data_IF_743416226629
#
_entry.id   IF_743416226629
#
_cell.length_a   1.000
_cell.length_b   1.000
_cell.length_c   1.000
_cell.angle_alpha   90.00
_cell.angle_beta   90.00
_cell.angle_gamma   90.00
#
_symmetry.space_group_name_H-M   'P 1'
#
loop_
_entity.id
_entity.type
_entity.pdbx_description
1 polymer ?
#
# COMPACT_ATOMS: atom_id res chain seq x y z
N UNK A 1 30.19 -29.88 90.20
CA UNK A 1 30.64 -31.21 89.52
C UNK A 1 30.64 -30.90 87.77
N UNK A 2 31.80 -31.10 87.00
CA UNK A 2 32.70 -32.12 86.60
C UNK A 2 31.27 -32.80 84.95
N UNK A 3 31.82 -32.25 83.96
CA UNK A 3 33.30 -32.90 83.03
C UNK A 3 32.96 -31.99 81.95
N UNK A 4 34.12 -31.96 81.78
CA UNK A 4 35.14 -31.47 79.94
C UNK A 4 34.30 -32.44 79.35
N UNK A 5 34.21 -32.23 77.65
CA UNK A 5 35.38 -32.72 76.30
C UNK A 5 34.88 -32.23 75.46
N UNK A 6 35.95 -31.67 74.99
CA UNK A 6 36.48 -31.26 73.61
C UNK A 6 37.11 -32.94 73.25
N UNK A 7 37.15 -33.28 72.15
CA UNK A 7 37.76 -32.41 70.65
C UNK A 7 37.27 -33.25 70.26
N UNK A 8 36.99 -32.46 68.65
CA UNK A 8 38.16 -32.84 67.75
C UNK A 8 38.19 -32.15 66.34
N UNK A 9 38.87 -31.55 66.13
CA UNK A 9 38.83 -30.93 64.58
C UNK A 9 39.29 -31.66 63.79
N UNK A 10 38.31 -31.96 62.53
CA UNK A 10 38.50 -32.64 61.51
C UNK A 10 38.58 -31.59 60.27
N UNK A 11 40.07 -31.38 59.71
CA UNK A 11 40.19 -30.41 58.67
C UNK A 11 39.81 -31.02 57.30
N UNK A 12 38.77 -30.41 56.63
CA UNK A 12 38.63 -31.18 55.23
C UNK A 12 39.23 -30.15 54.57
N UNK A 13 40.71 -30.28 54.29
CA UNK A 13 41.45 -29.42 52.46
C UNK A 13 41.05 -30.62 51.69
N UNK A 14 39.70 -30.11 50.92
CA UNK A 14 39.53 -30.64 49.55
C UNK A 14 39.22 -29.32 48.94
N UNK A 15 39.53 -29.32 48.09
CA UNK A 15 39.38 -28.87 46.08
C UNK A 15 39.27 -27.14 46.54
N UNK A 16 40.61 -26.55 46.59
CA UNK A 16 40.61 -25.42 45.76
C UNK A 16 40.68 -25.55 44.43
N UNK A 17 40.71 -26.51 44.06
CA UNK A 17 41.30 -26.76 42.69
C UNK A 17 40.46 -27.61 41.73
N UNK A 18 39.03 -27.63 41.95
CA UNK A 18 37.78 -28.04 41.60
C UNK A 18 36.90 -26.63 41.37
N UNK A 19 36.95 -25.48 42.11
CA UNK A 19 36.49 -24.41 41.87
C UNK A 19 36.95 -23.56 40.93
N UNK A 20 38.45 -23.88 40.54
CA UNK A 20 38.78 -23.11 39.48
C UNK A 20 39.01 -23.81 38.07
N UNK A 21 38.84 -25.12 38.21
CA UNK A 21 38.28 -25.83 36.75
C UNK A 21 36.80 -25.59 36.40
N UNK A 22 35.84 -25.22 37.62
CA UNK A 22 34.40 -24.76 36.57
C UNK A 22 34.14 -23.66 36.38
N UNK A 23 35.40 -22.94 36.76
CA UNK A 23 35.35 -21.35 36.80
C UNK A 23 36.26 -20.97 35.42
N UNK A 24 37.01 -22.26 34.92
CA UNK A 24 37.84 -21.83 33.57
C UNK A 24 36.53 -22.24 32.52
N UNK A 25 35.90 -23.16 32.85
CA UNK A 25 34.48 -23.83 31.63
C UNK A 25 33.40 -22.98 31.42
N UNK A 26 33.38 -21.94 32.24
CA UNK A 26 32.42 -21.11 32.05
C UNK A 26 32.58 -19.98 31.17
N UNK A 27 34.03 -19.83 30.67
CA UNK A 27 34.75 -18.53 29.63
C UNK A 27 35.11 -18.84 28.82
N UNK A 28 34.19 -20.20 27.86
CA UNK A 28 34.67 -20.41 26.99
C UNK A 28 33.62 -20.61 25.95
N UNK A 29 32.47 -20.14 26.38
CA UNK A 29 30.76 -20.30 25.67
C UNK A 29 30.31 -18.79 25.41
N UNK A 30 31.05 -18.04 24.86
CA UNK A 30 30.15 -17.18 23.96
C UNK A 30 31.01 -16.24 23.12
N UNK A 31 31.95 -16.85 22.43
CA UNK A 31 32.34 -16.47 20.78
C UNK A 31 31.53 -17.10 19.92
N UNK A 32 29.96 -15.76 20.19
CA UNK A 32 29.29 -16.02 19.28
C UNK A 32 30.02 -15.85 17.87
N UNK A 33 30.39 -17.12 16.72
CA UNK A 33 31.18 -16.34 15.52
C UNK A 33 29.99 -15.47 14.62
N UNK A 34 30.17 -14.38 14.53
CA UNK A 34 29.32 -13.81 13.56
C UNK A 34 29.43 -14.82 12.11
N UNK A 35 27.79 -15.00 12.03
CA UNK A 35 27.51 -16.38 10.96
C UNK A 35 28.38 -15.88 10.02
N UNK A 36 28.94 -16.92 9.52
CA UNK A 36 29.70 -16.68 8.19
C UNK A 36 28.50 -17.56 7.46
N UNK A 37 27.81 -16.64 6.48
CA UNK A 37 27.13 -16.94 5.16
C UNK A 37 27.78 -17.81 4.43
N UNK A 38 26.55 -18.56 4.12
CA UNK A 38 27.17 -19.64 3.26
C UNK A 38 27.11 -19.26 1.78
N UNK A 39 28.09 -19.81 0.81
CA UNK A 39 27.83 -19.30 -0.62
C UNK A 39 26.70 -19.28 -1.26
N UNK A 40 26.21 -20.43 -0.85
CA UNK A 40 24.62 -20.54 -1.10
C UNK A 40 23.59 -19.52 -0.84
N UNK A 41 23.93 -19.12 0.54
CA UNK A 41 23.03 -18.03 0.97
C UNK A 41 23.52 -16.75 0.25
N UNK A 42 25.18 -16.34 0.01
CA UNK A 42 25.32 -15.29 -0.78
C UNK A 42 24.70 -15.25 -2.06
N UNK A 43 24.49 -16.42 -2.74
CA UNK A 43 24.12 -16.32 -3.86
C UNK A 43 22.66 -16.30 -4.15
N UNK A 44 21.88 -16.61 -2.82
CA UNK A 44 20.83 -16.29 -2.92
C UNK A 44 20.13 -14.79 -2.66
N UNK A 45 21.19 -14.06 -2.20
CA UNK A 45 20.76 -12.60 -1.54
C UNK A 45 21.09 -11.90 -3.05
N UNK A 46 22.52 -12.23 -3.94
CA UNK A 46 22.45 -11.69 -5.20
C UNK A 46 21.57 -11.59 -6.13
N UNK A 47 20.54 -13.22 -6.14
CA UNK A 47 19.27 -12.95 -7.00
C UNK A 47 17.77 -11.80 -6.59
N UNK A 48 18.25 -10.73 -5.61
CA UNK A 48 17.61 -9.72 -5.31
C UNK A 48 17.72 -8.64 -6.11
N UNK A 49 19.27 -8.39 -6.34
CA UNK A 49 19.80 -7.01 -6.64
C UNK A 49 19.34 -6.82 -8.67
N UNK A 50 19.33 -6.10 -8.61
CA UNK A 50 18.54 -4.95 -9.65
C UNK A 50 16.99 -5.03 -9.81
N UNK A 51 16.45 -5.74 -8.56
CA UNK A 51 15.24 -5.92 -8.39
C UNK A 51 14.15 -4.72 -7.76
N UNK A 52 13.08 -4.16 -8.23
CA UNK A 52 12.42 -2.78 -7.28
C UNK A 52 11.25 -4.02 -5.88
N UNK A 53 11.02 -3.16 -4.81
CA UNK A 53 10.37 -3.34 -3.76
C UNK A 53 9.92 -2.37 -3.43
N UNK A 54 8.89 -2.38 -2.43
CA UNK A 54 7.96 -1.66 -2.28
C UNK A 54 8.09 -1.62 -0.57
N UNK A 55 8.21 -0.76 0.63
CA UNK A 55 8.08 -0.25 1.68
C UNK A 55 6.51 -0.08 2.07
N UNK A 56 6.12 -1.47 3.03
CA UNK A 56 4.83 -1.31 3.33
C UNK A 56 4.65 -0.97 4.94
N UNK A 57 3.76 -0.44 5.40
CA UNK A 57 3.49 -0.32 7.17
C UNK A 57 2.44 -0.94 7.88
N UNK A 58 2.84 -1.77 8.19
CA UNK A 58 2.34 -3.11 9.09
C UNK A 58 1.92 -2.52 10.53
N UNK A 59 0.49 -2.43 10.77
CA UNK A 59 0.24 -1.97 12.48
C UNK A 59 1.13 -0.61 12.74
N UNK A 60 1.69 0.45 11.83
CA UNK A 60 2.11 1.65 11.91
C UNK A 60 3.48 1.93 11.69
N UNK A 61 4.10 0.29 11.83
CA UNK A 61 5.44 0.50 11.79
C UNK A 61 6.19 -0.02 10.15
N UNK A 62 7.06 0.67 9.93
CA UNK A 62 7.78 0.56 8.68
C UNK A 62 9.32 0.03 9.25
N UNK A 63 9.65 -0.57 8.11
CA UNK A 63 11.21 -1.39 8.17
C UNK A 63 12.39 0.43 7.91
N UNK A 64 13.19 -0.26 8.88
CA UNK A 64 14.59 0.79 9.54
C UNK A 64 15.62 0.32 8.51
N UNK A 65 15.84 1.29 7.75
CA UNK A 65 16.86 1.24 6.49
C UNK A 65 18.13 2.18 7.88
N UNK A 66 19.66 1.71 6.83
CA UNK A 66 20.97 2.80 7.70
C UNK A 66 21.04 3.34 6.82
N UNK A 67 21.71 4.22 7.33
CA UNK A 67 22.96 5.01 6.55
C UNK A 67 23.63 5.06 5.51
N UNK A 68 24.32 3.99 6.62
CA UNK A 68 25.48 3.33 5.90
C UNK A 68 25.54 1.66 6.58
N UNK A 69 26.06 0.71 6.00
CA UNK A 69 26.33 -0.57 5.59
C UNK A 69 27.10 -0.85 7.08
N UNK A 70 26.74 -0.61 8.19
CA UNK A 70 26.85 -0.71 9.70
C UNK A 70 25.71 -1.36 10.87
N UNK A 71 25.82 -1.94 11.97
CA UNK A 71 24.88 -1.71 12.89
C UNK A 71 24.72 -1.19 13.89
N UNK A 72 25.52 0.11 13.70
CA UNK A 72 25.61 1.42 14.56
C UNK A 72 25.00 2.35 13.77
N UNK A 73 24.59 1.99 12.73
CA UNK A 73 24.38 3.39 11.69
C UNK A 73 22.70 4.08 12.53
N UNK A 74 22.79 5.32 11.80
CA UNK A 74 21.61 6.13 11.84
C UNK A 74 20.61 5.57 11.08
N UNK A 75 19.51 4.98 12.05
CA UNK A 75 18.11 4.83 11.39
C UNK A 75 17.86 5.65 10.22
N UNK A 76 16.96 4.77 9.02
CA UNK A 76 16.18 6.20 8.32
C UNK A 76 15.14 5.10 7.89
N UNK A 77 14.07 6.23 8.14
CA UNK A 77 12.74 5.56 7.61
C UNK A 77 12.20 6.20 6.73
N UNK A 78 12.24 4.87 5.69
CA UNK A 78 11.50 5.84 3.90
C UNK A 78 10.03 6.14 4.09
N UNK A 79 9.02 6.98 3.10
CA UNK A 79 7.81 6.59 3.25
C UNK A 79 6.91 5.39 3.40
N UNK A 80 5.73 5.35 3.54
CA UNK A 80 4.76 4.55 2.94
C UNK A 80 4.78 4.27 1.61
N UNK A 81 4.46 2.78 1.17
CA UNK A 81 4.58 2.57 -0.19
C UNK A 81 5.45 3.41 -1.29
N UNK A 82 6.88 3.61 -0.63
CA UNK A 82 8.04 4.63 -1.45
C UNK A 82 8.42 3.18 -1.86
N UNK A 83 8.93 3.43 -3.63
CA UNK A 83 9.59 1.95 -3.64
C UNK A 83 11.72 2.34 -3.62
N UNK A 84 12.18 1.34 -3.49
CA UNK A 84 13.15 1.18 -3.60
C UNK A 84 13.40 0.27 -4.69
N UNK A 85 15.13 0.50 -5.32
CA UNK A 85 15.61 -0.76 -5.99
C UNK A 85 17.08 -1.32 -5.21
N UNK A 86 17.58 -2.93 -5.32
CA UNK A 86 18.24 -3.15 -5.05
C UNK A 86 19.39 -2.98 -5.90
N UNK A 87 20.69 -2.12 -5.54
CA UNK A 87 21.69 -1.97 -6.45
C UNK A 87 22.98 -3.13 -6.36
N UNK A 88 22.75 -3.10 -5.27
CA UNK A 88 24.28 -4.13 -4.79
C UNK A 88 23.96 -4.47 -3.64
N UNK A 89 24.75 -5.96 -3.60
CA UNK A 89 25.03 -6.37 -2.29
C UNK A 89 26.46 -6.54 -1.79
N UNK A 90 26.19 -5.21 -0.56
CA UNK A 90 27.64 -4.54 0.17
C UNK A 90 27.77 -5.78 1.34
N UNK A 91 29.02 -5.92 0.69
CA UNK A 91 30.10 -7.40 2.29
C UNK A 91 29.97 -9.01 1.73
N UNK A 92 29.92 -9.82 2.24
CA UNK A 92 30.30 -11.53 1.60
C UNK A 92 30.86 -12.10 2.95
N UNK A 93 31.43 -13.10 2.72
CA UNK A 93 31.43 -14.33 3.52
C UNK A 93 32.20 -13.72 4.88
N UNK A 94 32.93 -12.66 4.99
CA UNK A 94 33.49 -12.05 6.18
C UNK A 94 33.36 -11.17 6.73
N UNK A 95 32.07 -10.46 6.09
CA UNK A 95 31.78 -9.10 6.56
C UNK A 95 30.20 -9.72 6.58
N UNK A 96 29.44 -8.75 7.64
CA UNK A 96 27.86 -8.84 7.31
C UNK A 96 27.49 -8.33 6.19
N UNK A 97 26.76 -9.03 5.17
CA UNK A 97 26.10 -8.52 4.24
C UNK A 97 25.19 -7.55 4.43
N UNK A 98 24.92 -6.49 3.48
CA UNK A 98 23.95 -5.47 2.95
C UNK A 98 23.59 -5.32 1.66
N UNK A 99 22.12 -5.01 1.31
CA UNK A 99 22.09 -4.51 0.57
C UNK A 99 21.65 -3.12 0.38
N UNK A 100 22.69 -1.95 -0.80
CA UNK A 100 22.41 -1.16 -1.19
C UNK A 100 21.48 -0.58 -2.16
N UNK A 101 20.39 0.44 -1.31
CA UNK A 101 19.47 0.35 -2.13
C UNK A 101 19.55 2.39 -1.85
N UNK A 102 18.57 2.19 -3.98
CA UNK A 102 18.22 3.34 -3.79
C UNK A 102 17.11 3.62 -3.73
N UNK A 103 16.23 4.46 -2.95
CA UNK A 103 14.61 5.17 -3.15
C UNK A 103 14.55 5.46 -4.12
N UNK A 104 13.04 5.62 -4.78
CA UNK A 104 12.08 6.75 -5.59
C UNK A 104 12.57 8.39 -5.74
N UNK A 105 12.78 8.64 -4.23
CA UNK A 105 13.07 9.98 -3.93
C UNK A 105 14.59 10.14 -4.13
N UNK A 106 15.48 9.33 -5.01
CA UNK A 106 16.92 9.35 -4.65
C UNK A 106 17.55 9.10 -3.45
N UNK A 107 17.64 8.93 -2.38
CA UNK A 107 17.96 8.47 -1.14
C UNK A 107 18.55 7.30 -1.50
N UNK A 108 20.13 7.11 -1.20
CA UNK A 108 20.58 5.77 -0.69
C UNK A 108 20.34 5.50 0.64
N UNK A 109 20.41 4.21 1.04
CA UNK A 109 20.43 3.71 2.50
C UNK A 109 21.18 1.96 1.72
N UNK A 110 21.03 1.50 3.54
CA UNK A 110 21.68 0.02 3.20
C UNK A 110 20.30 -0.64 4.42
N UNK A 111 20.31 -1.94 3.92
CA UNK A 111 19.25 -2.90 4.60
C UNK A 111 20.06 -4.36 4.80
N UNK A 112 19.77 -4.72 5.88
CA UNK A 112 20.17 -6.26 5.86
C UNK A 112 19.31 -7.52 5.21
N UNK A 113 19.46 -8.08 4.12
CA UNK A 113 19.38 -9.41 3.90
C UNK A 113 18.20 -10.01 4.37
N UNK A 114 18.38 -10.19 5.99
CA UNK A 114 17.41 -11.22 6.85
C UNK A 114 16.64 -10.76 7.18
N UNK A 115 16.08 -8.93 6.88
CA UNK A 115 14.70 -8.23 6.68
C UNK A 115 13.65 -8.88 5.31
N UNK A 116 14.17 -9.70 4.79
CA UNK A 116 13.91 -9.94 3.73
C UNK A 116 13.13 -11.68 3.92
N UNK A 117 13.70 -12.40 4.63
CA UNK A 117 13.62 -13.62 5.21
C UNK A 117 12.50 -13.93 6.62
N UNK A 118 12.66 -12.91 6.70
CA UNK A 118 11.51 -12.78 8.00
C UNK A 118 10.10 -13.25 7.73
N UNK A 119 9.69 -14.19 8.11
CA UNK A 119 8.44 -15.14 7.36
C UNK A 119 7.18 -14.07 7.85
N UNK A 120 7.16 -13.27 9.03
CA UNK A 120 6.03 -12.08 9.30
C UNK A 120 6.53 -11.01 9.09
N UNK A 121 7.40 -10.60 8.36
CA UNK A 121 7.96 -8.97 7.89
C UNK A 121 6.92 -8.65 6.23
N UNK A 122 5.89 -8.39 6.93
CA UNK A 122 4.98 -8.07 5.79
C UNK A 122 5.45 -6.09 4.88
N UNK A 123 6.43 -5.95 5.59
CA UNK A 123 7.21 -4.34 5.59
C UNK A 123 7.39 -4.19 4.15
N UNK A 124 7.93 -5.26 3.76
CA UNK A 124 8.75 -5.32 2.21
C UNK A 124 8.00 -6.24 1.09
N UNK A 125 7.57 -5.59 0.30
CA UNK A 125 6.94 -6.38 -0.76
C UNK A 125 7.23 -6.22 -2.20
N UNK A 126 7.19 -7.21 -2.87
CA UNK A 126 7.50 -7.19 -5.10
C UNK A 126 6.24 -7.01 -5.48
N UNK A 127 5.16 -7.09 -4.61
CA UNK A 127 4.26 -5.94 -5.42
C UNK A 127 3.67 -4.56 -4.81
N UNK A 128 3.96 -3.45 -6.21
CA UNK A 128 3.53 -2.33 -6.20
C UNK A 128 2.05 -1.93 -5.27
N UNK A 129 2.23 -1.56 -3.90
CA UNK A 129 0.72 -1.61 -3.00
C UNK A 129 0.00 -0.75 -3.65
N UNK A 130 -0.06 0.32 -4.70
CA UNK A 130 -0.38 1.12 -5.23
C UNK A 130 -1.35 1.45 -7.07
N UNK A 131 -0.70 -0.28 -7.58
CA UNK A 131 -0.67 -0.76 -8.79
C UNK A 131 -2.22 -0.62 -9.19
N UNK A 132 -3.03 -1.51 -8.23
CA UNK A 132 -4.48 -1.03 -8.60
C UNK A 132 -5.30 0.44 -8.59
N UNK A 133 -4.99 1.04 -7.62
CA UNK A 133 -5.04 2.42 -8.34
C UNK A 133 -4.43 3.09 -8.94
N UNK A 134 -3.32 2.79 -9.57
CA UNK A 134 -2.38 3.46 -10.37
C UNK A 134 -3.55 3.09 -12.31
N UNK A 135 -3.52 1.72 -11.98
CA UNK A 135 -4.16 1.32 -13.51
C UNK A 135 -5.90 2.06 -13.24
N UNK A 136 -6.33 1.68 -12.13
CA UNK A 136 -7.91 2.60 -12.27
C UNK A 136 -7.74 4.03 -12.30
N UNK A 137 -7.04 4.92 -12.49
CA UNK A 137 -6.49 6.23 -12.72
C UNK A 137 -6.44 6.27 -13.89
N UNK A 138 -5.72 5.46 -14.69
CA UNK A 138 -5.02 5.44 -15.99
C UNK A 138 -6.71 5.68 -16.62
N UNK A 139 -7.16 3.93 -16.50
CA UNK A 139 -8.55 3.66 -17.35
C UNK A 139 -9.42 4.85 -16.89
N UNK A 140 -9.39 5.95 -15.75
CA UNK A 140 -10.66 6.63 -15.54
C UNK A 140 -9.60 7.76 -16.84
N UNK A 141 -8.53 8.34 -16.54
CA UNK A 141 -8.37 9.06 -17.81
C UNK A 141 -8.00 8.59 -19.08
N UNK A 142 -8.06 7.42 -19.33
CA UNK A 142 -8.24 7.03 -21.06
C UNK A 142 -9.66 7.63 -21.11
N UNK A 143 -10.89 7.14 -20.21
CA UNK A 143 -12.12 6.39 -20.65
C UNK A 143 -12.53 8.54 -20.86
N UNK A 144 -12.24 9.51 -20.20
CA UNK A 144 -12.11 10.80 -20.03
C UNK A 144 -11.64 11.64 -21.41
N UNK A 145 -10.32 11.08 -21.97
CA UNK A 145 -10.02 10.96 -23.03
C UNK A 145 -10.80 11.14 -24.59
N UNK A 146 -11.19 9.80 -24.38
CA UNK A 146 -11.99 9.02 -25.51
C UNK A 146 -13.25 9.84 -25.33
N UNK A 147 -13.94 9.94 -24.33
CA UNK A 147 -15.34 10.57 -23.98
C UNK A 147 -15.39 11.80 -24.68
N UNK A 148 -13.90 12.96 -24.17
CA UNK A 148 -13.80 14.98 -24.85
C UNK A 148 -13.63 14.46 -26.01
N UNK A 149 -12.94 13.09 -26.93
CA UNK A 149 -12.47 13.44 -28.13
C UNK A 149 -14.21 12.93 -29.00
N UNK A 150 -14.43 11.83 -28.32
CA UNK A 150 -16.24 11.35 -29.09
C UNK A 150 -16.99 13.11 -29.24
N UNK A 151 -17.24 13.75 -27.86
CA UNK A 151 -18.41 14.76 -27.94
C UNK A 151 -17.29 15.96 -29.12
N UNK A 152 -16.14 16.34 -29.21
CA UNK A 152 -15.64 16.73 -30.44
C UNK A 152 -15.96 16.17 -31.70
N UNK A 153 -16.48 15.03 -32.18
CA UNK A 153 -16.87 14.64 -33.42
C UNK A 153 -18.21 14.48 -33.38
N UNK A 154 -18.74 15.01 -32.90
CA UNK A 154 -20.31 15.15 -32.85
C UNK A 154 -20.88 16.26 -33.69
N UNK A 155 -21.90 16.17 -34.73
CA UNK A 155 -21.75 17.29 -35.37
C UNK A 155 -22.97 18.61 -34.38
N UNK A 156 -22.41 18.47 -33.22
CA UNK A 156 -23.12 19.62 -32.45
C UNK A 156 -22.82 21.40 -32.43
N UNK A 157 -23.47 22.43 -32.06
CA UNK A 157 -23.22 23.66 -31.76
C UNK A 157 -21.38 23.44 -30.66
N UNK A 158 -20.77 24.48 -30.79
CA UNK A 158 -19.83 24.83 -30.33
C UNK A 158 -20.12 25.07 -28.35
N UNK A 159 -21.81 25.45 -28.33
CA UNK A 159 -21.93 25.99 -27.02
C UNK A 159 -22.69 23.85 -26.25
N UNK A 160 -23.07 23.42 -26.95
CA UNK A 160 -23.51 22.22 -26.94
C UNK A 160 -22.62 21.05 -26.70
N UNK A 161 -21.29 21.43 -27.18
CA UNK A 161 -20.12 20.63 -27.19
C UNK A 161 -19.77 21.02 -25.72
N UNK A 162 -18.85 22.12 -25.32
CA UNK A 162 -18.92 22.87 -24.04
C UNK A 162 -19.35 22.44 -22.90
N UNK A 163 -20.91 22.28 -23.03
CA UNK A 163 -21.57 21.73 -22.29
C UNK A 163 -21.24 20.25 -21.96
N UNK A 164 -21.26 19.60 -22.91
CA UNK A 164 -21.23 18.05 -22.52
C UNK A 164 -20.05 17.82 -22.28
N UNK A 165 -18.96 18.49 -22.58
CA UNK A 165 -17.48 18.67 -21.78
C UNK A 165 -17.62 18.42 -20.47
N UNK A 166 -18.25 19.89 -19.75
CA UNK A 166 -18.66 20.30 -18.72
C UNK A 166 -19.58 18.65 -17.81
N UNK A 167 -19.85 18.05 -18.41
CA UNK A 167 -21.29 17.10 -17.51
C UNK A 167 -22.49 17.98 -17.69
N UNK A 168 -22.81 18.60 -18.29
CA UNK A 168 -24.05 19.39 -18.56
C UNK A 168 -24.88 19.12 -19.63
N UNK A 169 -25.38 17.59 -19.80
CA UNK A 169 -26.00 17.53 -21.19
C UNK A 169 -27.46 18.69 -21.15
N UNK A 170 -27.62 19.17 -22.51
CA UNK A 170 -28.22 20.13 -23.22
C UNK A 170 -29.82 19.48 -23.78
N UNK A 171 -30.90 19.89 -23.31
CA UNK A 171 -32.15 19.68 -24.53
C UNK A 171 -31.81 18.86 -25.42
N UNK A 172 -33.07 18.12 -26.18
CA UNK A 172 -32.49 17.69 -27.57
C UNK A 172 -31.54 16.45 -27.80
N UNK A 173 -30.50 15.96 -26.71
CA UNK A 173 -30.06 15.08 -26.99
C UNK A 173 -30.54 13.83 -26.79
N UNK A 174 -29.80 12.62 -27.44
CA UNK A 174 -31.14 11.61 -27.08
C UNK A 174 -30.26 10.42 -26.21
N UNK A 175 -30.75 9.41 -25.53
CA UNK A 175 -30.45 9.04 -24.27
C UNK A 175 -28.88 8.24 -24.34
N UNK A 176 -28.50 7.31 -25.74
CA UNK A 176 -27.46 7.30 -25.83
C UNK A 176 -26.40 8.13 -25.96
N UNK A 177 -26.15 9.21 -26.34
CA UNK A 177 -25.76 10.59 -26.17
C UNK A 177 -25.55 11.00 -24.22
N UNK A 178 -26.43 11.34 -23.37
CA UNK A 178 -26.06 11.51 -22.10
C UNK A 178 -25.75 10.40 -21.52
N UNK A 179 -25.97 9.16 -21.80
CA UNK A 179 -24.93 8.15 -21.11
C UNK A 179 -23.75 8.47 -21.40
N UNK A 180 -23.03 8.54 -22.35
CA UNK A 180 -22.14 9.13 -22.77
C UNK A 180 -20.70 10.03 -22.55
N UNK A 181 -22.26 11.29 -22.43
CA UNK A 181 -21.36 12.27 -21.24
C UNK A 181 -21.64 12.35 -19.82
N UNK A 182 -22.72 11.83 -19.34
CA UNK A 182 -22.82 11.49 -17.43
C UNK A 182 -22.52 9.91 -17.03
N UNK A 183 -22.35 9.01 -18.10
CA UNK A 183 -22.52 7.51 -17.55
C UNK A 183 -23.87 6.98 -17.43
N UNK A 184 -24.03 5.35 -17.05
CA UNK A 184 -25.17 4.98 -16.53
C UNK A 184 -25.87 5.61 -15.19
N UNK A 185 -27.53 5.87 -15.88
CA UNK A 185 -28.19 6.91 -14.25
C UNK A 185 -28.37 5.60 -12.91
N UNK A 186 -28.21 6.00 -12.09
CA UNK A 186 -28.40 5.19 -10.51
C UNK A 186 -29.89 4.46 -10.82
N UNK A 187 -30.62 5.10 -11.27
CA UNK A 187 -32.27 4.74 -11.58
C UNK A 187 -32.59 5.34 -13.00
N UNK A 188 -33.81 4.27 -13.38
CA UNK A 188 -34.37 5.15 -14.44
C UNK A 188 -36.19 4.32 -14.24
N UNK A 189 -37.01 5.23 -14.29
CA UNK A 189 -38.04 5.15 -14.45
C UNK A 189 -38.77 5.35 -15.46
N UNK A 190 -39.87 4.75 -16.10
CA UNK A 190 -40.51 4.83 -17.33
C UNK A 190 -42.02 5.10 -16.73
N UNK A 191 -42.41 6.66 -17.17
CA UNK A 191 -43.85 6.85 -16.70
C UNK A 191 -45.00 6.50 -18.09
N UNK A 192 -45.46 5.75 -17.55
CA UNK A 192 -46.94 5.44 -19.33
C UNK A 192 -48.10 6.04 -18.70
N UNK A 193 -47.85 7.70 -19.37
CA UNK A 193 -48.37 8.56 -19.29
C UNK A 193 -49.83 8.63 -19.88
N UNK A 194 -50.93 9.10 -19.42
CA UNK A 194 -51.91 8.80 -19.68
C UNK A 194 -51.94 10.00 -21.38
N UNK A 195 -50.77 10.55 -22.24
CA UNK A 195 -50.67 11.11 -22.98
C UNK A 195 -50.08 10.00 -24.09
N UNK A 196 -50.22 10.14 -25.18
CA UNK A 196 -49.28 9.62 -26.37
C UNK A 196 -47.57 9.37 -26.55
N UNK A 197 -47.11 10.56 -25.67
CA UNK A 197 -45.64 10.45 -25.12
C UNK A 197 -45.26 9.26 -24.44
N UNK A 198 -44.15 8.48 -24.00
CA UNK A 198 -43.12 8.15 -23.83
C UNK A 198 -42.50 9.01 -23.00
N UNK A 199 -42.45 8.99 -21.30
CA UNK A 199 -41.62 9.76 -20.58
C UNK A 199 -40.74 8.73 -19.89
N UNK A 200 -39.45 9.02 -19.39
CA UNK A 200 -38.47 8.74 -19.03
C UNK A 200 -37.45 9.60 -17.66
N UNK A 201 -37.73 9.24 -16.55
CA UNK A 201 -37.02 9.44 -16.10
C UNK A 201 -35.82 9.31 -15.24
N UNK A 202 -34.71 9.98 -15.66
CA UNK A 202 -33.03 9.19 -14.62
C UNK A 202 -32.23 10.15 -13.81
N UNK A 203 -32.49 9.01 -12.80
CA UNK A 203 -31.97 10.05 -11.49
C UNK A 203 -30.34 9.32 -11.49
N UNK A 204 -29.61 10.37 -11.13
CA UNK A 204 -28.00 10.34 -10.74
C UNK A 204 -27.68 10.51 -9.07
N UNK A 205 -26.24 10.25 -9.05
CA UNK A 205 -26.02 9.91 -7.74
C UNK A 205 -26.19 11.90 -6.98
N UNK A 206 -25.86 12.88 -7.69
CA UNK A 206 -25.74 13.93 -7.35
C UNK A 206 -26.84 14.59 -7.22
N UNK A 207 -27.84 14.06 -7.26
CA UNK A 207 -29.69 14.69 -7.38
C UNK A 207 -29.86 14.96 -8.39
N UNK A 208 -28.97 14.89 -9.27
CA UNK A 208 -29.96 15.36 -10.81
C UNK A 208 -30.83 14.40 -11.12
N UNK A 209 -31.65 14.67 -12.11
CA UNK A 209 -33.17 14.29 -12.73
C UNK A 209 -33.16 14.44 -14.11
N UNK A 210 -33.34 13.69 -14.69
CA UNK A 210 -33.18 14.01 -16.55
C UNK A 210 -34.60 13.21 -16.98
N UNK A 211 -35.44 14.21 -17.45
CA UNK A 211 -36.19 13.83 -17.92
C UNK A 211 -36.67 13.69 -19.71
N UNK A 212 -36.45 12.67 -20.19
CA UNK A 212 -36.92 12.19 -21.71
C UNK A 212 -38.47 11.79 -22.36
N UNK A 213 -38.31 12.81 -23.31
CA UNK A 213 -39.74 12.66 -23.90
C UNK A 213 -39.62 12.07 -25.02
N UNK A 214 -39.92 10.74 -25.52
CA UNK A 214 -39.93 10.23 -26.52
C UNK A 214 -38.48 10.33 -27.03
N UNK A 215 -37.28 9.95 -26.07
CA UNK A 215 -36.02 9.45 -26.03
C UNK A 215 -34.85 10.12 -26.30
N UNK A 216 -35.95 11.88 -26.06
CA UNK A 216 -34.90 12.94 -26.40
C UNK A 216 -35.08 14.06 -24.61
N UNK A 217 -33.79 14.35 -24.57
CA UNK A 217 -33.67 14.94 -23.28
C UNK A 217 -34.47 16.34 -23.47
N UNK A 218 -35.88 16.22 -22.56
CA UNK A 218 -36.66 17.64 -22.23
C UNK A 218 -36.39 18.62 -21.39
N UNK A 219 -36.09 18.13 -20.41
CA UNK A 219 -35.55 19.43 -19.19
C UNK A 219 -34.35 18.22 -18.26
N UNK A 220 -33.97 19.12 -17.70
CA UNK A 220 -32.93 18.58 -15.89
C UNK A 220 -33.69 19.46 -14.69
N UNK A 221 -33.82 18.25 -14.23
CA UNK A 221 -34.68 19.15 -12.75
C UNK A 221 -33.02 18.66 -11.53
N UNK A 222 -32.86 19.82 -10.53
CA UNK A 222 -32.04 19.36 -9.53
C UNK A 222 -33.18 18.91 -8.27
N UNK A 223 -32.76 17.35 -7.89
CA UNK A 223 -33.96 17.13 -6.52
C UNK A 223 -32.79 17.70 -5.13
N UNK A 224 -32.78 18.71 -4.53
CA UNK A 224 -32.26 18.98 -2.96
C UNK A 224 -33.49 18.40 -2.48
N UNK A 225 -32.60 16.80 -1.37
CA UNK A 225 -33.01 16.40 -0.94
C UNK A 225 -34.00 17.17 0.55
N UNK A 226 -35.02 18.02 -0.15
CA UNK A 226 -35.81 18.34 1.26
C UNK A 226 -36.86 17.56 1.90
N UNK A 227 -36.52 17.75 2.98
CA UNK A 227 -37.42 16.48 4.16
C UNK A 227 -38.38 15.86 3.66
N UNK A 228 -38.40 15.28 3.83
CA UNK A 228 -40.11 14.30 3.16
C UNK A 228 -40.53 14.68 4.58
N UNK A 229 -41.87 15.47 4.55
CA UNK A 229 -42.71 15.43 5.76
C UNK A 229 -43.85 13.92 5.34
N UNK A 230 -43.85 13.54 6.73
CA UNK A 230 -44.46 12.64 6.31
C UNK A 230 -46.44 13.11 6.04
N UNK A 231 -46.75 12.34 5.07
CA UNK A 231 -48.33 12.91 5.00
C UNK A 231 -48.99 12.80 6.35
N UNK A 232 -49.37 14.01 6.50
CA UNK A 232 -50.44 14.44 7.80
C UNK A 232 -51.75 13.50 7.88
N UNK A 233 -51.99 12.87 9.53
CA UNK A 233 -52.97 11.79 9.83
C UNK A 233 -54.07 12.80 9.59
#
# INVERSE_FOLDING_TARGET
MQFRKSPSRCRNLLSASAVVCMLCFLATANVLEAGQYTDKQLEAFETRVGKIYWVRSQDGNLPGFLSVPSSQAAKFTPAQNESFEILELYGGANKEPYYKVKFESGQVAYIRPEQFHEQFNLTITSIDPLADQKRHAEEQSKAEKDRVEWINSQPWSPQVKQAAVNKQPTPGLNTSEVKRILGDPRRITKLRGVTKNAEEQWFYPDGTVLIFTNGLLSRTEHRTEGKTNPPGK
#
